data_IF_201100060895
#
_entry.id   IF_201100060895
#
_cell.length_a   1.000
_cell.length_b   1.000
_cell.length_c   1.000
_cell.angle_alpha   90.00
_cell.angle_beta   90.00
_cell.angle_gamma   90.00
#
_symmetry.space_group_name_H-M   'P 1'
#
loop_
_entity.id
_entity.type
_entity.pdbx_description
1 polymer ?
#
# COMPACT_ATOMS: atom_id res chain seq x y z
N UNK A 1 -24.79 30.33 43.69
CA UNK A 1 -25.09 29.06 43.06
C UNK A 1 -25.23 28.91 41.45
N UNK A 2 -25.02 29.95 40.75
CA UNK A 2 -25.14 30.69 39.68
C UNK A 2 -23.63 29.79 38.48
N UNK A 3 -22.67 29.77 39.30
CA UNK A 3 -21.30 29.54 38.70
C UNK A 3 -20.97 28.36 38.53
N UNK A 4 -21.21 27.83 39.29
CA UNK A 4 -21.00 26.42 39.58
C UNK A 4 -21.69 25.22 38.32
N UNK A 5 -23.18 25.95 38.03
CA UNK A 5 -23.44 25.39 36.87
C UNK A 5 -22.86 25.55 35.66
N UNK A 6 -22.43 26.72 35.54
CA UNK A 6 -21.61 27.09 34.01
C UNK A 6 -20.35 25.96 33.60
N UNK A 7 -19.67 25.73 34.85
CA UNK A 7 -18.44 24.96 34.68
C UNK A 7 -18.75 23.30 34.61
N UNK A 8 -19.93 22.94 34.68
CA UNK A 8 -20.21 21.63 34.76
C UNK A 8 -20.65 20.97 33.19
N UNK A 9 -21.55 22.57 32.98
CA UNK A 9 -21.52 22.31 31.13
C UNK A 9 -20.55 22.44 30.30
N UNK A 10 -19.21 22.94 30.33
CA UNK A 10 -18.47 23.29 29.81
C UNK A 10 -17.28 21.76 29.97
N UNK A 11 -17.46 21.41 31.23
CA UNK A 11 -16.43 20.03 31.01
C UNK A 11 -17.55 19.01 30.59
N UNK A 12 -18.96 18.72 30.07
CA UNK A 12 -19.61 17.75 29.54
C UNK A 12 -19.32 18.10 28.43
N UNK A 13 -19.50 19.44 27.66
CA UNK A 13 -19.17 19.63 26.15
C UNK A 13 -17.45 19.05 25.31
N UNK A 14 -16.53 19.15 26.50
CA UNK A 14 -15.36 18.50 26.28
C UNK A 14 -15.25 17.21 26.22
N UNK A 15 -16.40 16.92 27.00
CA UNK A 15 -15.90 15.11 27.24
C UNK A 15 -17.03 14.30 25.71
N UNK A 16 -17.72 15.54 25.58
CA UNK A 16 -18.86 15.11 23.96
C UNK A 16 -17.95 15.13 23.08
N UNK A 17 -17.11 16.14 22.59
CA UNK A 17 -16.37 16.76 21.58
C UNK A 17 -15.07 15.23 21.87
N UNK A 18 -14.43 14.89 22.56
CA UNK A 18 -13.66 13.92 22.44
C UNK A 18 -13.85 12.35 22.47
N UNK A 19 -14.97 12.17 22.72
CA UNK A 19 -15.49 10.83 22.34
C UNK A 19 -15.95 11.00 20.82
N UNK A 20 -16.46 12.47 20.27
CA UNK A 20 -17.03 12.08 19.14
C UNK A 20 -15.35 12.02 18.10
N UNK A 21 -14.11 12.33 18.77
CA UNK A 21 -12.62 11.88 17.70
C UNK A 21 -12.42 10.65 17.53
N UNK A 22 -12.71 10.12 18.85
CA UNK A 22 -12.37 8.44 18.98
C UNK A 22 -13.06 7.12 18.48
N UNK A 23 -14.45 7.64 17.44
CA UNK A 23 -15.05 7.07 16.75
C UNK A 23 -14.68 7.12 15.37
N UNK A 24 -13.44 5.99 15.33
CA UNK A 24 -12.90 5.76 13.97
C UNK A 24 -14.02 5.80 12.59
N UNK A 25 -14.13 6.70 12.18
CA UNK A 25 -15.03 6.85 10.49
C UNK A 25 -14.89 5.71 9.95
N UNK A 26 -15.42 4.31 10.07
CA UNK A 26 -15.24 3.14 9.19
C UNK A 26 -15.54 4.13 7.94
N UNK A 27 -14.43 4.54 7.27
CA UNK A 27 -14.92 5.05 5.81
C UNK A 27 -15.16 3.42 4.81
N UNK A 28 -16.76 3.35 4.64
CA UNK A 28 -17.08 2.40 3.50
C UNK A 28 -16.49 3.18 2.54
N UNK A 29 -15.37 2.51 1.90
CA UNK A 29 -14.57 2.45 0.78
C UNK A 29 -16.02 2.02 -0.80
N UNK A 30 -16.14 2.49 -0.96
CA UNK A 30 -16.87 2.01 -2.54
C UNK A 30 -16.46 2.15 -3.41
N UNK A 31 -16.40 0.74 -3.60
CA UNK A 31 -15.50 0.38 -4.57
C UNK A 31 -15.63 1.21 -5.60
N UNK A 32 -14.97 1.56 -6.61
CA UNK A 32 -15.02 1.93 -7.89
C UNK A 32 -15.53 0.60 -8.78
N UNK A 33 -16.65 1.33 -9.33
CA UNK A 33 -17.12 -0.09 -10.02
C UNK A 33 -17.12 -1.25 -10.55
N UNK A 34 -15.60 -1.49 -10.43
CA UNK A 34 -15.20 -2.56 -11.19
C UNK A 34 -13.58 -2.92 -10.48
N UNK A 35 -13.59 -3.90 -9.22
CA UNK A 35 -12.47 -4.24 -8.96
C UNK A 35 -11.25 -5.22 -9.69
N UNK A 36 -10.20 -4.89 -9.42
CA UNK A 36 -9.03 -5.73 -10.34
C UNK A 36 -8.60 -6.87 -9.82
N UNK A 37 -9.28 -7.15 -8.75
CA UNK A 37 -9.06 -8.53 -7.79
C UNK A 37 -9.97 -9.46 -8.29
N UNK A 38 -10.20 -10.56 -8.54
CA UNK A 38 -11.50 -11.80 -8.08
C UNK A 38 -10.77 -12.41 -7.32
N UNK A 39 -12.14 -12.86 -6.31
CA UNK A 39 -12.08 -13.36 -5.21
C UNK A 39 -11.40 -15.08 -5.61
N UNK A 40 -10.61 -15.52 -4.79
CA UNK A 40 -10.18 -16.87 -4.76
C UNK A 40 -11.70 -17.96 -4.61
N UNK A 41 -11.75 -18.33 -5.89
CA UNK A 41 -12.42 -19.29 -6.52
C UNK A 41 -12.09 -20.93 -6.26
N UNK A 42 -12.15 -22.24 -6.31
CA UNK A 42 -12.05 -23.40 -6.28
C UNK A 42 -10.69 -23.20 -6.27
N UNK A 43 -9.88 -22.87 -6.98
CA UNK A 43 -8.26 -22.85 -7.20
C UNK A 43 -7.37 -21.84 -6.00
N UNK A 44 -7.39 -21.66 -4.99
CA UNK A 44 -6.56 -21.45 -4.36
C UNK A 44 -6.05 -20.04 -3.28
N UNK A 45 -6.14 -19.21 -4.67
CA UNK A 45 -5.32 -17.98 -4.84
C UNK A 45 -6.38 -17.04 -5.57
N UNK A 46 -6.32 -15.82 -5.29
CA UNK A 46 -6.46 -14.54 -6.26
C UNK A 46 -6.32 -14.63 -7.31
N UNK A 47 -7.18 -14.56 -8.03
CA UNK A 47 -6.78 -13.92 -9.68
C UNK A 47 -7.12 -12.34 -9.94
N UNK A 48 -5.80 -11.70 -9.98
CA UNK A 48 -5.72 -10.38 -10.97
C UNK A 48 -6.28 -10.24 -12.00
N UNK A 49 -7.41 -9.46 -12.33
CA UNK A 49 -7.79 -8.83 -13.50
C UNK A 49 -6.56 -8.14 -14.32
N UNK A 50 -5.98 -8.62 -15.44
CA UNK A 50 -4.98 -7.75 -15.91
C UNK A 50 -5.48 -6.71 -16.49
N UNK A 51 -6.53 -7.09 -17.51
CA UNK A 51 -7.05 -6.18 -18.44
C UNK A 51 -7.57 -4.69 -17.67
N UNK A 52 -7.86 -4.87 -17.00
CA UNK A 52 -8.08 -3.77 -15.95
C UNK A 52 -6.95 -2.42 -15.35
N UNK A 53 -5.87 -3.66 -14.89
CA UNK A 53 -4.66 -3.07 -14.21
C UNK A 53 -4.05 -2.09 -15.84
N UNK A 54 -4.12 -2.81 -16.86
CA UNK A 54 -3.64 -2.11 -17.99
C UNK A 54 -4.12 -1.18 -18.40
N UNK A 55 -5.68 -0.93 -18.45
CA UNK A 55 -6.04 0.24 -18.42
C UNK A 55 -6.03 1.67 -17.75
N UNK A 56 -5.90 1.03 -16.77
CA UNK A 56 -5.45 2.43 -15.30
C UNK A 56 -6.64 2.68 -14.65
N UNK A 57 -8.26 2.07 -15.17
CA UNK A 57 -9.32 2.74 -14.97
C UNK A 57 -9.63 3.55 -13.51
N UNK A 58 -8.65 2.38 -12.40
CA UNK A 58 -8.68 3.03 -11.35
C UNK A 58 -7.36 3.89 -10.78
N UNK A 59 -6.15 3.76 -11.76
CA UNK A 59 -5.24 4.78 -11.38
C UNK A 59 -5.60 6.14 -10.61
N UNK A 60 -6.13 6.94 -11.45
CA UNK A 60 -6.62 8.56 -11.62
C UNK A 60 -7.17 8.56 -10.05
N UNK A 61 -8.60 7.48 -9.23
CA UNK A 61 -8.96 7.91 -8.63
C UNK A 61 -8.43 7.18 -6.97
N UNK A 62 -7.54 6.30 -7.24
CA UNK A 62 -6.33 6.26 -6.58
C UNK A 62 -5.69 7.49 -6.03
N UNK A 63 -5.43 7.91 -6.49
CA UNK A 63 -3.99 9.08 -6.75
C UNK A 63 -4.78 10.53 -6.28
N UNK A 64 -5.98 10.37 -6.50
CA UNK A 64 -7.26 11.47 -5.82
C UNK A 64 -7.35 11.30 -4.85
N UNK A 65 -7.56 9.62 -4.18
CA UNK A 65 -7.20 9.41 -2.70
C UNK A 65 -6.52 9.88 -1.99
N UNK A 66 -5.29 9.40 -2.50
CA UNK A 66 -4.00 9.53 -1.94
C UNK A 66 -3.51 10.95 -1.33
N UNK A 67 -3.89 11.89 -2.58
CA UNK A 67 -3.45 13.29 -2.23
C UNK A 67 -4.62 13.68 -1.22
N UNK A 68 -5.78 13.07 -0.86
CA UNK A 68 -6.36 13.35 0.59
C UNK A 68 -6.47 12.66 1.62
N UNK A 69 -5.23 11.50 1.35
CA UNK A 69 -5.02 10.80 2.62
C UNK A 69 -4.20 11.59 3.13
N UNK A 70 -3.87 11.59 4.66
CA UNK A 70 -3.08 11.50 5.71
C UNK A 70 -2.13 10.73 6.10
N UNK A 71 -1.94 9.66 5.08
CA UNK A 71 -1.16 8.81 4.97
C UNK A 71 0.17 9.13 5.46
N UNK A 72 1.63 8.98 6.20
CA UNK A 72 2.66 9.04 6.65
C UNK A 72 3.57 7.59 5.93
N UNK A 73 4.43 7.69 5.29
CA UNK A 73 5.45 6.69 4.87
C UNK A 73 6.44 6.60 6.16
N UNK A 74 7.15 4.97 6.22
CA UNK A 74 7.73 4.51 7.27
C UNK A 74 8.82 3.82 6.84
N UNK A 75 9.85 3.58 7.46
CA UNK A 75 10.75 2.69 6.73
C UNK A 75 10.77 1.26 7.78
N UNK A 76 9.70 1.00 7.95
CA UNK A 76 9.56 -0.62 8.63
C UNK A 76 8.24 -1.51 8.09
N UNK A 77 9.40 -2.48 8.08
CA UNK A 77 8.16 -3.96 7.65
C UNK A 77 6.87 -4.25 8.56
N UNK A 78 6.76 -3.71 9.37
CA UNK A 78 5.67 -3.45 10.14
C UNK A 78 4.50 -2.95 10.26
N UNK A 79 4.93 -2.06 8.92
CA UNK A 79 3.61 -1.15 8.35
C UNK A 79 3.08 -1.64 7.42
N UNK A 80 3.58 -3.00 6.96
CA UNK A 80 2.48 -3.49 6.01
C UNK A 80 1.26 -4.51 6.71
N UNK A 81 -0.09 -3.96 6.41
CA UNK A 81 -1.36 -4.97 6.92
C UNK A 81 -1.31 -6.26 6.67
N UNK A 82 -1.46 -7.10 7.97
CA UNK A 82 -1.75 -8.37 7.47
C UNK A 82 -2.46 -9.41 5.94
N UNK A 83 -3.66 -8.52 6.24
CA UNK A 83 -4.60 -8.50 5.16
C UNK A 83 -3.16 -8.27 3.51
N UNK A 84 -2.67 -7.25 3.15
CA UNK A 84 -1.75 -6.95 2.62
C UNK A 84 -0.71 -7.85 2.21
N UNK A 85 -0.28 -8.22 3.28
CA UNK A 85 0.84 -9.58 2.87
C UNK A 85 0.53 -10.82 2.63
N UNK A 86 -0.83 -11.19 3.29
CA UNK A 86 -0.94 -12.45 3.04
C UNK A 86 -1.37 -12.42 1.48
N UNK A 87 -1.94 -11.25 0.95
CA UNK A 87 -2.13 -11.20 -0.55
C UNK A 87 -0.97 -11.26 -1.04
N UNK A 88 0.59 -10.22 -1.03
CA UNK A 88 0.92 -10.09 -1.85
C UNK A 88 1.93 -11.62 -1.50
N UNK A 89 1.91 -12.29 -0.67
CA UNK A 89 2.77 -13.85 -0.22
C UNK A 89 1.75 -14.92 -0.82
N UNK A 90 0.83 -14.67 -1.80
CA UNK A 90 0.01 -15.52 -2.51
C UNK A 90 0.45 -15.88 -3.96
N UNK A 91 0.87 -14.47 -4.50
CA UNK A 91 2.01 -14.57 -5.53
C UNK A 91 3.52 -14.31 -5.46
N UNK A 92 4.24 -14.43 -4.69
CA UNK A 92 5.69 -14.34 -4.02
C UNK A 92 6.20 -15.87 -4.09
N UNK A 93 6.94 -16.83 -4.69
CA UNK A 93 7.33 -18.05 -4.35
C UNK A 93 7.86 -17.89 -3.21
N UNK A 94 8.54 -17.04 -2.36
CA UNK A 94 9.02 -16.86 -1.16
C UNK A 94 8.21 -16.16 -0.02
N UNK A 95 7.05 -15.83 -0.46
CA UNK A 95 5.97 -15.58 0.35
C UNK A 95 6.00 -14.27 0.82
N UNK A 96 6.85 -13.04 -0.64
CA UNK A 96 6.76 -11.84 0.16
C UNK A 96 7.56 -11.60 1.03
N UNK A 97 8.93 -12.39 1.01
CA UNK A 97 10.03 -11.89 1.98
C UNK A 97 10.26 -10.58 1.55
N UNK A 98 10.50 -9.86 2.86
CA UNK A 98 11.15 -8.52 2.83
C UNK A 98 12.18 -8.01 4.08
N UNK A 99 13.09 -7.59 3.85
CA UNK A 99 13.38 -6.67 5.01
C UNK A 99 13.65 -5.39 5.73
N UNK A 100 13.96 -5.17 6.68
CA UNK A 100 14.04 -3.72 7.00
C UNK A 100 15.07 -3.17 6.20
N UNK A 101 14.64 -1.49 6.52
CA UNK A 101 15.71 -1.24 5.06
C UNK A 101 17.64 -0.76 6.09
N UNK A 102 18.43 -1.53 5.48
CA UNK A 102 19.72 -1.43 5.87
C UNK A 102 20.40 -3.26 6.94
N UNK A 103 19.03 -3.78 6.85
CA UNK A 103 19.00 -5.08 7.40
C UNK A 103 19.87 -6.34 5.81
N UNK A 104 20.61 -7.57 6.45
CA UNK A 104 20.87 -8.10 4.99
C UNK A 104 19.46 -9.08 4.60
N UNK A 105 19.91 -8.98 3.12
CA UNK A 105 19.52 -9.63 2.25
C UNK A 105 19.75 -9.84 0.91
N UNK A 106 18.85 -10.68 0.12
CA UNK A 106 19.39 -10.93 -0.96
C UNK A 106 20.14 -9.90 -1.57
N UNK A 107 20.93 -9.36 -1.77
CA UNK A 107 21.23 -7.92 -3.01
C UNK A 107 21.67 -8.95 -3.92
N UNK A 108 22.01 -8.35 -5.24
CA UNK A 108 23.03 -8.14 -6.03
C UNK A 108 23.53 -9.47 -6.34
N UNK A 109 24.37 -9.30 -7.16
CA UNK A 109 25.13 -10.38 -7.74
C UNK A 109 26.18 -11.60 -7.08
N UNK A 110 25.62 -11.30 -5.70
CA UNK A 110 26.49 -11.95 -4.73
C UNK A 110 25.70 -13.78 -4.41
N UNK A 111 26.69 -14.30 -3.59
CA UNK A 111 26.20 -15.56 -3.28
C UNK A 111 24.51 -15.70 -3.26
N UNK A 112 23.65 -16.60 -3.61
CA UNK A 112 22.13 -16.40 -3.00
C UNK A 112 22.01 -17.37 -1.78
N UNK A 113 21.40 -16.79 -0.46
CA UNK A 113 21.38 -17.23 1.03
C UNK A 113 19.76 -17.82 0.87
N UNK A 114 19.39 -18.93 1.17
CA UNK A 114 17.64 -19.34 1.23
C UNK A 114 17.46 -18.69 2.74
N UNK A 115 17.96 -18.10 3.44
CA UNK A 115 17.56 -17.74 4.96
C UNK A 115 18.12 -16.22 5.13
N UNK A 116 18.29 -15.45 3.66
CA UNK A 116 17.82 -13.88 3.50
C UNK A 116 16.55 -13.49 2.55
N UNK A 117 15.72 -12.48 3.13
CA UNK A 117 15.21 -12.04 2.17
C UNK A 117 15.13 -11.32 0.81
N UNK A 118 13.92 -11.52 -0.03
CA UNK A 118 14.52 -11.35 -1.24
C UNK A 118 14.35 -9.73 -1.75
N UNK A 119 14.11 -9.13 -0.77
CA UNK A 119 13.71 -7.35 -1.46
C UNK A 119 13.70 -6.53 0.17
N UNK A 120 14.39 -5.67 0.02
CA UNK A 120 14.83 -4.65 1.21
C UNK A 120 13.71 -3.44 0.63
N UNK A 121 12.84 -3.32 1.93
CA UNK A 121 12.00 -2.09 2.10
C UNK A 121 12.67 -0.55 1.52
N UNK A 122 12.24 0.03 1.15
CA UNK A 122 12.17 1.64 1.12
C UNK A 122 11.40 2.32 2.06
N UNK A 123 10.34 2.38 1.66
CA UNK A 123 9.25 2.83 2.26
C UNK A 123 7.66 2.16 2.32
N UNK A 124 7.01 2.18 3.27
CA UNK A 124 5.79 1.60 3.30
C UNK A 124 5.08 2.38 4.31
N UNK A 125 3.40 2.61 3.54
CA UNK A 125 2.77 3.79 3.60
C UNK A 125 1.38 2.82 4.20
N UNK A 126 0.36 3.36 4.79
CA UNK A 126 -0.85 2.81 4.89
C UNK A 126 -1.97 3.65 5.91
N UNK A 127 -3.16 3.94 5.57
CA UNK A 127 -4.23 4.59 6.02
C UNK A 127 -5.17 3.61 6.28
N UNK A 128 -5.27 2.73 5.92
CA UNK A 128 -6.46 1.76 6.26
C UNK A 128 -7.18 1.37 5.30
N UNK A 129 -7.21 2.01 4.29
CA UNK A 129 -7.90 1.76 3.07
C UNK A 129 -7.03 1.80 1.83
N UNK A 130 -6.20 2.57 2.16
CA UNK A 130 -5.21 2.37 0.80
C UNK A 130 -3.73 2.16 1.36
N UNK A 131 -2.82 1.74 0.54
CA UNK A 131 -1.39 0.67 0.78
C UNK A 131 -0.47 1.08 -0.10
N UNK A 132 0.63 1.47 -0.17
CA UNK A 132 1.83 1.99 -0.82
C UNK A 132 2.59 1.07 -0.24
N UNK A 133 3.67 0.71 -1.04
CA UNK A 133 4.98 0.08 -0.56
C UNK A 133 6.17 0.38 -1.86
N UNK A 134 7.24 0.92 -1.77
CA UNK A 134 8.40 0.69 -2.38
C UNK A 134 9.60 -0.41 -1.66
N UNK A 135 10.39 -0.95 -2.78
CA UNK A 135 11.42 -1.65 -2.47
C UNK A 135 12.16 -2.00 -3.42
N UNK A 136 13.06 -2.94 -3.07
CA UNK A 136 14.52 -3.40 -3.77
C UNK A 136 14.29 -4.78 -4.08
N UNK A 137 14.40 -5.15 -5.03
CA UNK A 137 14.62 -6.82 -5.53
C UNK A 137 16.28 -6.79 -6.31
N UNK A 138 16.95 -8.10 -5.45
CA UNK A 138 18.04 -8.71 -6.23
C UNK A 138 18.02 -9.53 -6.98
N UNK A 139 19.37 -9.91 -7.33
CA UNK A 139 19.42 -10.68 -8.26
C UNK A 139 20.37 -10.22 -9.37
N UNK A 140 20.16 -10.40 -10.89
CA UNK A 140 21.10 -9.54 -11.52
C UNK A 140 21.44 -8.59 -11.44
N UNK A 141 21.82 -7.48 -10.74
CA UNK A 141 21.79 -6.12 -10.44
C UNK A 141 21.05 -5.74 -9.36
N UNK A 142 19.87 -4.68 -9.42
CA UNK A 142 19.11 -4.02 -8.41
C UNK A 142 18.07 -3.48 -9.15
N UNK A 143 16.67 -3.86 -8.92
CA UNK A 143 16.12 -3.22 -9.54
C UNK A 143 14.84 -2.32 -8.24
N UNK A 144 14.61 -1.25 -8.53
CA UNK A 144 13.30 -0.76 -7.94
C UNK A 144 11.90 -0.94 -7.94
N UNK A 145 11.22 -0.91 -7.19
CA UNK A 145 9.72 -1.31 -7.39
C UNK A 145 8.46 -0.37 -6.48
N UNK A 146 7.53 -0.31 -6.86
CA UNK A 146 6.18 0.45 -6.46
C UNK A 146 5.37 -0.81 -6.47
N UNK A 147 4.46 -0.89 -5.18
CA UNK A 147 3.14 -1.52 -5.11
C UNK A 147 1.80 -0.70 -4.79
N UNK A 148 1.20 -0.53 -5.12
CA UNK A 148 -0.09 0.40 -5.06
C UNK A 148 -1.46 -0.39 -4.61
N UNK A 149 -2.33 -0.39 -3.46
CA UNK A 149 -3.07 -0.99 -2.96
C UNK A 149 -4.36 -0.40 -2.58
N UNK A 150 -5.53 -0.26 -3.43
CA UNK A 150 -6.55 -0.18 -2.40
C UNK A 150 -7.29 -1.75 -1.78
N UNK A 151 -7.63 -1.67 -0.33
CA UNK A 151 -7.98 -2.56 0.51
C UNK A 151 -9.12 -1.99 1.58
N UNK A 152 -9.31 -3.05 2.17
CA UNK A 152 -10.55 -2.80 3.13
C UNK A 152 -10.12 -4.34 4.23
N UNK A 153 -10.82 -4.38 5.75
CA UNK A 153 -10.10 -5.33 6.80
C UNK A 153 -10.25 -6.43 6.33
N UNK A 154 -11.05 -7.12 4.94
CA UNK A 154 -11.10 -8.40 4.23
C UNK A 154 -10.50 -8.52 3.54
N UNK A 155 -10.05 -8.05 2.68
CA UNK A 155 -9.02 -8.03 1.36
C UNK A 155 -8.60 -6.54 0.98
N UNK A 156 -7.98 -7.42 -0.32
CA UNK A 156 -6.93 -6.77 -1.22
C UNK A 156 -8.80 -6.30 -2.36
N UNK A 157 -9.09 -4.96 -2.81
CA UNK A 157 -9.52 -4.65 -4.07
C UNK A 157 -9.15 -4.30 -5.42
N UNK A 158 -8.19 -3.81 -5.17
CA UNK A 158 -7.45 -3.39 -6.57
C UNK A 158 -5.96 -2.81 -6.46
N UNK A 159 -4.51 -3.16 -7.40
CA UNK A 159 -4.20 -3.66 -7.04
C UNK A 159 -2.85 -3.05 -8.41
N UNK A 160 -1.66 -2.32 -7.97
CA UNK A 160 -0.66 -1.91 -9.05
C UNK A 160 0.69 -2.07 -9.02
N UNK A 161 1.03 -2.78 -9.50
CA UNK A 161 2.74 -2.77 -9.77
C UNK A 161 3.63 -2.21 -10.62
N UNK A 162 4.99 -1.66 -10.35
CA UNK A 162 5.88 -1.66 -11.82
C UNK A 162 6.99 -1.40 -10.95
N UNK A 163 8.07 -0.98 -12.18
CA UNK A 163 9.13 -0.69 -12.06
C UNK A 163 9.75 0.60 -11.66
N UNK A 164 10.22 1.21 -10.96
CA UNK A 164 10.88 2.57 -10.94
C UNK A 164 11.72 2.95 -11.17
N UNK A 165 12.10 4.24 -11.71
CA UNK A 165 13.29 4.73 -11.73
C UNK A 165 14.17 5.81 -10.80
N UNK A 166 13.24 5.81 -10.34
CA UNK A 166 14.49 6.75 -8.84
C UNK A 166 13.60 6.55 -7.57
N UNK A 167 14.45 6.78 -6.84
CA UNK A 167 14.28 6.60 -5.09
C UNK A 167 12.91 7.27 -4.67
N UNK A 168 12.17 6.55 -4.79
CA UNK A 168 10.38 7.67 -4.27
C UNK A 168 10.51 7.25 -2.91
N UNK A 169 10.81 8.52 -1.81
CA UNK A 169 11.14 8.10 -0.29
C UNK A 169 9.90 8.91 0.56
N UNK A 170 9.10 10.22 -0.58
CA UNK A 170 7.95 10.77 0.07
C UNK A 170 6.73 10.99 -0.66
N UNK A 171 5.47 10.68 -0.25
CA UNK A 171 3.99 10.65 -0.56
C UNK A 171 3.82 11.47 -1.74
N UNK A 172 4.51 12.81 -1.56
CA UNK A 172 4.53 13.58 -3.07
C UNK A 172 5.43 13.55 -3.74
N UNK A 173 6.47 13.27 -3.64
CA UNK A 173 7.54 12.44 -5.27
C UNK A 173 6.49 11.50 -5.54
N UNK A 174 6.20 10.14 -5.13
CA UNK A 174 5.00 9.17 -5.84
C UNK A 174 4.18 9.67 -6.21
N UNK A 175 3.16 10.50 -5.62
CA UNK A 175 2.15 11.51 -6.20
C UNK A 175 2.85 11.65 -7.81
N UNK A 176 3.40 12.36 -7.60
CA UNK A 176 4.77 13.44 -8.78
C UNK A 176 4.79 12.27 -9.65
N UNK A 177 5.43 11.07 -9.96
CA UNK A 177 5.89 10.22 -10.45
C UNK A 177 4.64 9.52 -10.78
N UNK A 178 3.88 9.01 -10.29
CA UNK A 178 2.42 8.78 -10.66
C UNK A 178 1.71 9.33 -11.99
N UNK A 179 1.40 10.58 -11.43
CA UNK A 179 1.01 12.03 -12.62
C UNK A 179 1.58 11.81 -13.81
N UNK A 180 3.17 11.73 -13.76
CA UNK A 180 3.88 11.93 -14.96
C UNK A 180 4.22 10.56 -15.71
N UNK A 181 3.75 9.62 -15.18
CA UNK A 181 4.07 8.44 -15.97
C UNK A 181 2.94 7.50 -16.13
N UNK A 182 1.83 7.89 -15.55
CA UNK A 182 0.38 6.89 -16.14
C UNK A 182 -0.03 6.68 -17.02
N UNK A 183 0.57 7.71 -18.05
CA UNK A 183 0.07 7.48 -19.56
C UNK A 183 1.58 7.29 -20.40
N UNK A 184 2.33 6.79 -19.93
CA UNK A 184 3.57 5.75 -20.84
C UNK A 184 3.34 4.32 -20.43
N UNK A 185 3.37 3.73 -21.74
CA UNK A 185 3.53 2.64 -22.17
C UNK A 185 4.56 1.63 -21.40
N UNK A 186 4.99 2.23 -20.18
CA UNK A 186 6.50 0.95 -20.10
C UNK A 186 6.47 1.51 -18.95
N UNK A 187 5.49 1.75 -17.62
CA UNK A 187 5.81 2.01 -16.73
C UNK A 187 4.09 2.03 -15.84
N UNK A 188 4.23 1.57 -14.09
CA UNK A 188 3.30 1.32 -13.35
C UNK A 188 2.25 0.51 -14.55
N UNK A 189 2.63 -0.85 -14.99
CA UNK A 189 1.40 -1.66 -15.75
C UNK A 189 2.53 -3.23 -16.08
N UNK A 190 3.89 -3.46 -15.82
CA UNK A 190 4.35 -4.48 -16.41
C UNK A 190 3.90 -5.74 -15.87
N UNK A 191 3.30 -6.41 -16.41
CA UNK A 191 3.11 -8.00 -16.57
C UNK A 191 4.53 -8.74 -16.38
N UNK A 192 5.03 -8.71 -15.17
CA UNK A 192 5.49 -10.04 -15.17
C UNK A 192 5.74 -9.55 -13.55
N UNK A 193 4.91 -10.55 -13.09
CA UNK A 193 4.17 -10.97 -11.17
C UNK A 193 5.74 -11.56 -11.24
N UNK A 194 6.92 -10.17 -11.65
CA UNK A 194 7.86 -10.47 -10.09
C UNK A 194 7.80 -9.81 -9.06
N UNK A 195 6.58 -10.37 -8.28
CA UNK A 195 6.20 -10.13 -6.63
C UNK A 195 7.22 -10.84 -5.96
#
# INVERSE_FOLDING_TARGET
MKFLLLHLILISLFTAANAQLKKGRSVTYQPHHISSIRPIGNSGSPSVNQSLILQDKNLDAFIADLKKSSMSLHTSIKGIPAVVKDFLASFAADGFSIADPGKEWNCCDGGWDDNLPNRELINVGSDGHLFMITYLTGGIGVGEHIILITYNKKRVLDFWTGDISERLERKNEIIGYLIETKDKHWHVNKYKLLI
#
